data_IF_931025040220
#
_entry.id   IF_931025040220
#
_cell.length_a   1.000
_cell.length_b   1.000
_cell.length_c   1.000
_cell.angle_alpha   90.00
_cell.angle_beta   90.00
_cell.angle_gamma   90.00
#
_symmetry.space_group_name_H-M   'P 1'
#
loop_
_entity.id
_entity.type
_entity.pdbx_description
1 polymer ?
#
# COMPACT_ATOMS: atom_id res chain seq x y z
N UNK A 1 -55.94 5.36 -22.45
CA UNK A 1 -55.35 5.39 -21.22
C UNK A 1 -54.23 4.60 -21.71
N UNK A 2 -53.22 5.02 -21.54
CA UNK A 2 -51.85 3.60 -21.30
C UNK A 2 -51.46 3.63 -20.60
N UNK A 3 -50.88 2.74 -20.15
CA UNK A 3 -50.38 2.54 -18.64
C UNK A 3 -48.86 3.07 -18.90
N UNK A 4 -48.23 3.83 -17.52
CA UNK A 4 -47.08 4.11 -17.35
C UNK A 4 -46.03 3.03 -17.73
N UNK A 5 -44.57 3.16 -18.34
CA UNK A 5 -43.70 2.40 -19.25
C UNK A 5 -42.85 2.80 -18.03
N UNK A 6 -42.24 1.65 -16.84
CA UNK A 6 -41.33 1.39 -15.98
C UNK A 6 -39.71 1.54 -16.72
N UNK A 7 -39.17 2.27 -15.85
CA UNK A 7 -37.86 2.63 -16.35
C UNK A 7 -36.90 1.26 -16.35
N UNK A 8 -36.93 0.63 -15.41
CA UNK A 8 -36.02 -0.84 -14.97
C UNK A 8 -36.37 -1.58 -16.50
N UNK A 9 -37.40 -1.57 -17.34
CA UNK A 9 -36.79 -2.36 -18.91
C UNK A 9 -35.88 -1.31 -19.60
N UNK A 10 -36.03 -0.53 -19.36
CA UNK A 10 -34.57 0.40 -20.92
C UNK A 10 -33.45 -0.22 -20.42
N UNK A 11 -32.84 -0.49 -19.39
CA UNK A 11 -31.50 -0.86 -18.95
C UNK A 11 -31.06 -2.64 -19.84
N UNK A 12 -32.38 -3.09 -19.25
CA UNK A 12 -32.26 -4.47 -20.31
C UNK A 12 -32.35 -4.42 -21.20
N UNK A 13 -33.37 -3.65 -21.84
CA UNK A 13 -33.20 -3.10 -23.28
C UNK A 13 -32.00 -2.99 -24.21
N UNK A 14 -31.17 -1.91 -23.46
CA UNK A 14 -29.76 -1.49 -23.82
C UNK A 14 -29.18 -3.10 -24.23
N UNK A 15 -28.99 -3.40 -23.04
CA UNK A 15 -28.06 -5.20 -23.14
C UNK A 15 -28.84 -6.20 -24.13
N UNK A 16 -30.09 -5.85 -24.86
CA UNK A 16 -30.48 -6.72 -25.64
C UNK A 16 -30.15 -5.76 -27.38
N UNK A 17 -29.54 -4.48 -27.02
CA UNK A 17 -29.02 -3.90 -28.41
C UNK A 17 -27.79 -5.30 -28.54
N UNK A 18 -27.99 -5.87 -29.63
CA UNK A 18 -26.75 -7.11 -29.98
C UNK A 18 -25.15 -5.85 -30.26
N UNK A 19 -25.19 -4.57 -30.52
CA UNK A 19 -24.38 -4.32 -30.83
C UNK A 19 -23.71 -3.07 -30.12
N UNK A 20 -24.11 -3.30 -28.29
CA UNK A 20 -23.74 -2.42 -26.83
C UNK A 20 -23.35 -3.78 -26.47
N UNK A 21 -23.70 -5.10 -26.70
CA UNK A 21 -23.46 -6.27 -26.12
C UNK A 21 -22.16 -6.75 -26.60
N UNK A 22 -21.86 -6.54 -28.39
CA UNK A 22 -20.94 -7.15 -28.96
C UNK A 22 -19.45 -5.99 -28.62
N UNK A 23 -19.88 -4.70 -28.68
CA UNK A 23 -18.74 -3.59 -28.43
C UNK A 23 -18.28 -3.90 -26.69
N UNK A 24 -19.35 -4.28 -25.85
CA UNK A 24 -18.33 -4.38 -24.28
C UNK A 24 -17.46 -5.66 -24.39
N UNK A 25 -18.41 -6.71 -24.91
CA UNK A 25 -17.60 -8.02 -24.91
C UNK A 25 -16.36 -7.71 -25.81
N UNK A 26 -16.19 -6.99 -26.60
CA UNK A 26 -14.86 -6.63 -27.77
C UNK A 26 -13.61 -5.70 -27.15
N UNK A 27 -14.48 -4.89 -26.17
CA UNK A 27 -13.68 -3.69 -25.12
C UNK A 27 -13.49 -4.69 -23.95
N UNK A 28 -13.64 -6.01 -23.29
CA UNK A 28 -13.99 -6.86 -22.34
C UNK A 28 -12.75 -7.87 -23.19
N UNK A 29 -12.72 -8.53 -24.33
CA UNK A 29 -11.79 -9.54 -24.88
C UNK A 29 -10.21 -8.66 -25.19
N UNK A 30 -10.25 -7.57 -25.79
CA UNK A 30 -9.25 -6.66 -25.39
C UNK A 30 -8.58 -6.13 -24.41
N UNK A 31 -9.10 -5.60 -23.33
CA UNK A 31 -8.61 -5.42 -21.83
C UNK A 31 -7.72 -7.32 -21.32
N UNK A 32 -8.91 -7.86 -22.07
CA UNK A 32 -8.19 -9.41 -21.31
C UNK A 32 -6.79 -9.78 -21.95
N UNK A 33 -7.14 -9.94 -23.61
CA UNK A 33 -5.72 -9.90 -24.37
C UNK A 33 -4.30 -9.25 -23.61
N UNK A 34 -4.72 -7.81 -23.34
CA UNK A 34 -3.74 -6.75 -22.72
C UNK A 34 -3.11 -7.44 -21.57
N UNK A 35 -4.25 -7.54 -20.66
CA UNK A 35 -3.43 -8.68 -19.25
C UNK A 35 -2.88 -9.47 -19.44
N UNK A 36 -3.18 -10.22 -20.45
CA UNK A 36 -2.61 -11.62 -20.91
C UNK A 36 -1.11 -11.52 -21.93
N UNK A 37 -0.77 -10.20 -22.09
CA UNK A 37 0.71 -9.54 -22.61
C UNK A 37 1.65 -9.40 -22.12
N UNK A 38 1.14 -8.91 -20.76
CA UNK A 38 2.21 -7.99 -19.82
C UNK A 38 3.58 -8.93 -19.32
N UNK A 39 4.47 -8.17 -18.99
CA UNK A 39 5.67 -9.22 -18.55
C UNK A 39 5.73 -8.87 -16.90
N UNK A 40 6.36 -9.94 -16.27
CA UNK A 40 6.18 -9.42 -14.94
C UNK A 40 8.05 -9.33 -14.85
N UNK A 41 8.36 -8.26 -13.99
CA UNK A 41 9.98 -7.90 -14.17
C UNK A 41 10.18 -8.35 -12.38
N UNK A 42 11.36 -8.54 -12.18
CA UNK A 42 12.10 -8.15 -11.16
C UNK A 42 13.51 -7.79 -11.00
N UNK A 43 13.94 -7.18 -9.67
CA UNK A 43 15.46 -6.85 -9.68
C UNK A 43 16.04 -7.24 -8.15
N UNK A 44 17.36 -6.94 -8.28
CA UNK A 44 17.98 -7.46 -7.54
C UNK A 44 18.04 -6.20 -6.44
N UNK A 45 18.42 -5.94 -5.08
CA UNK A 45 18.38 -5.33 -4.15
C UNK A 45 19.39 -5.20 -3.24
N UNK A 46 20.69 -4.45 -3.40
CA UNK A 46 21.53 -4.96 -2.49
C UNK A 46 21.65 -4.79 -0.97
N UNK A 47 22.14 -5.80 -0.28
CA UNK A 47 21.66 -6.25 1.14
C UNK A 47 23.65 -5.99 1.80
N UNK A 48 23.27 -5.30 3.25
CA UNK A 48 24.85 -5.60 3.71
C UNK A 48 25.19 -6.48 4.28
N UNK A 49 26.23 -7.00 4.04
CA UNK A 49 26.97 -8.32 4.74
C UNK A 49 27.54 -8.35 5.84
N UNK A 50 26.41 -8.43 6.73
CA UNK A 50 26.36 -8.84 8.22
C UNK A 50 26.17 -10.43 8.65
N UNK A 51 26.60 -10.46 9.44
CA UNK A 51 26.80 -12.01 10.06
C UNK A 51 24.67 -12.37 10.48
N UNK A 52 24.26 -11.54 10.72
CA UNK A 52 22.83 -11.64 10.77
C UNK A 52 22.14 -11.60 9.76
N UNK A 53 22.40 -10.55 8.93
CA UNK A 53 21.87 -10.58 6.97
C UNK A 53 21.86 -12.50 6.73
N UNK A 54 23.36 -12.72 6.46
CA UNK A 54 23.62 -13.91 5.75
C UNK A 54 22.76 -15.03 6.69
N UNK A 55 22.65 -14.96 8.06
CA UNK A 55 22.21 -15.64 8.27
C UNK A 55 20.57 -16.70 8.37
N UNK A 56 19.82 -15.23 8.54
CA UNK A 56 18.62 -14.72 8.03
C UNK A 56 17.75 -15.49 6.14
N UNK A 57 18.96 -14.80 5.57
CA UNK A 57 18.79 -15.61 4.37
C UNK A 57 19.29 -16.86 3.87
N UNK A 58 19.81 -17.52 4.45
CA UNK A 58 20.11 -19.59 5.12
C UNK A 58 19.06 -19.59 5.15
N UNK A 59 18.38 -19.70 5.77
CA UNK A 59 17.44 -20.43 6.34
C UNK A 59 15.87 -20.48 5.38
N UNK A 60 15.79 -19.44 5.03
CA UNK A 60 14.95 -19.30 3.85
C UNK A 60 15.49 -18.91 2.11
N UNK A 61 16.27 -18.70 1.47
CA UNK A 61 16.37 -18.74 0.18
C UNK A 61 17.63 -19.61 -0.16
N UNK A 62 17.64 -19.61 -1.61
CA UNK A 62 18.30 -20.23 -2.60
C UNK A 62 19.61 -19.16 -2.70
N UNK A 63 20.69 -19.77 -2.94
CA UNK A 63 22.04 -18.86 -3.36
C UNK A 63 22.60 -19.63 -4.35
N UNK A 64 22.81 -18.32 -5.31
CA UNK A 64 23.55 -18.44 -6.56
C UNK A 64 25.12 -17.95 -6.09
N UNK A 65 25.90 -18.38 -6.42
CA UNK A 65 27.02 -18.12 -5.67
C UNK A 65 28.01 -17.76 -7.34
N UNK A 66 28.41 -16.02 -7.17
CA UNK A 66 29.10 -15.88 -8.98
C UNK A 66 30.28 -15.62 -8.41
N UNK A 67 31.08 -16.26 -9.09
CA UNK A 67 32.53 -16.41 -9.22
C UNK A 67 33.31 -15.88 -10.28
N UNK A 68 33.64 -14.53 -10.82
CA UNK A 68 34.34 -14.22 -12.03
C UNK A 68 33.09 -14.27 -13.13
N UNK A 69 33.03 -15.18 -14.10
CA UNK A 69 32.03 -15.61 -14.94
C UNK A 69 31.46 -16.98 -14.60
N UNK A 70 31.66 -17.80 -13.75
CA UNK A 70 30.87 -18.85 -12.81
C UNK A 70 29.76 -18.32 -12.55
N UNK A 71 29.00 -18.99 -12.28
CA UNK A 71 27.77 -19.58 -11.08
C UNK A 71 27.33 -20.75 -10.66
N UNK A 72 27.16 -20.71 -9.43
CA UNK A 72 26.72 -22.25 -8.90
C UNK A 72 25.89 -22.33 -7.80
N UNK A 73 25.32 -23.05 -7.61
CA UNK A 73 24.30 -23.53 -6.69
C UNK A 73 24.88 -23.82 -4.54
N UNK A 74 24.46 -22.82 -3.82
CA UNK A 74 25.31 -23.26 -2.08
C UNK A 74 24.22 -23.59 -1.96
N UNK A 75 24.02 -25.11 -1.72
CA UNK A 75 22.75 -26.01 -0.97
C UNK A 75 23.45 -25.97 0.08
N UNK A 76 21.86 -26.14 1.20
CA UNK A 76 22.53 -25.95 2.69
C UNK A 76 23.09 -25.14 3.47
N UNK A 77 22.93 -23.65 3.56
CA UNK A 77 24.03 -22.86 3.53
C UNK A 77 23.89 -22.56 5.32
N UNK A 78 25.15 -22.52 5.76
CA UNK A 78 25.49 -22.34 7.23
C UNK A 78 26.34 -21.40 7.66
N UNK A 79 25.61 -20.27 8.56
CA UNK A 79 26.81 -19.71 8.55
C UNK A 79 27.46 -19.92 10.21
N UNK A 80 28.98 -19.78 9.97
CA UNK A 80 29.63 -20.65 11.63
C UNK A 80 30.95 -19.40 11.53
N UNK A 81 30.86 -18.61 12.31
CA UNK A 81 31.44 -17.31 13.02
C UNK A 81 31.05 -16.31 11.71
N UNK A 82 32.31 -15.87 11.09
CA UNK A 82 32.61 -15.31 10.18
C UNK A 82 32.46 -16.27 8.11
N UNK A 83 32.33 -17.53 8.52
CA UNK A 83 32.03 -17.87 7.22
C UNK A 83 31.17 -18.41 6.71
N UNK A 84 30.04 -18.73 5.91
CA UNK A 84 29.56 -19.40 5.15
C UNK A 84 29.57 -20.33 4.31
N UNK A 85 29.00 -21.63 5.04
CA UNK A 85 29.50 -23.21 4.64
C UNK A 85 28.74 -23.72 3.95
N UNK A 86 28.62 -24.27 3.19
CA UNK A 86 27.31 -25.10 2.52
C UNK A 86 28.19 -26.14 1.60
N UNK A 87 27.54 -26.77 0.82
CA UNK A 87 27.75 -27.23 -0.11
C UNK A 87 27.45 -27.21 -1.66
N UNK A 88 28.58 -26.84 -2.73
CA UNK A 88 28.52 -26.80 -3.96
C UNK A 88 28.19 -27.43 -4.91
N UNK A 89 27.12 -27.27 -5.70
CA UNK A 89 26.09 -27.58 -6.81
C UNK A 89 26.30 -26.83 -7.60
N UNK A 90 25.47 -27.59 -9.12
CA UNK A 90 25.29 -27.00 -10.07
C UNK A 90 24.13 -26.46 -10.07
N UNK A 91 23.88 -25.65 -10.74
CA UNK A 91 22.67 -24.37 -10.53
C UNK A 91 21.24 -25.75 -11.22
N UNK A 92 20.39 -25.37 -10.62
CA UNK A 92 19.08 -26.31 -10.79
C UNK A 92 18.62 -25.64 -12.14
N UNK A 93 18.55 -26.98 -13.10
CA UNK A 93 17.82 -26.53 -14.30
C UNK A 93 16.41 -25.16 -14.56
N UNK A 94 15.81 -25.47 -13.48
CA UNK A 94 14.52 -23.87 -13.75
C UNK A 94 15.19 -22.54 -13.00
N UNK A 95 16.36 -22.68 -12.39
CA UNK A 95 17.13 -21.33 -12.34
C UNK A 95 17.97 -21.22 -13.11
N UNK A 96 18.42 -22.00 -14.07
CA UNK A 96 19.03 -21.29 -15.03
C UNK A 96 19.03 -19.95 -15.63
N UNK A 97 17.55 -19.69 -16.05
CA UNK A 97 16.77 -18.53 -16.88
C UNK A 97 16.86 -16.73 -16.11
N UNK A 98 17.89 -17.68 -14.64
CA UNK A 98 17.66 -16.45 -14.14
C UNK A 98 18.98 -16.09 -12.52
N UNK A 99 19.78 -16.89 -13.40
CA UNK A 99 21.50 -16.80 -13.12
C UNK A 99 22.20 -15.35 -12.94
N UNK A 100 21.66 -14.75 -14.14
CA UNK A 100 22.37 -13.69 -14.63
C UNK A 100 22.12 -11.87 -13.94
N UNK A 101 23.16 -11.36 -13.49
CA UNK A 101 23.02 -9.94 -13.66
C UNK A 101 22.79 -9.03 -14.47
N UNK A 102 21.55 -8.06 -15.01
CA UNK A 102 21.56 -7.74 -16.01
C UNK A 102 21.66 -5.95 -15.25
N UNK A 103 22.91 -5.60 -15.06
CA UNK A 103 23.13 -4.72 -14.52
C UNK A 103 22.46 -2.91 -14.95
N UNK A 104 22.05 -2.67 -15.55
CA UNK A 104 21.00 -2.16 -16.57
C UNK A 104 19.45 -2.27 -16.80
N UNK A 105 19.10 -3.20 -16.51
CA UNK A 105 17.51 -3.41 -17.37
C UNK A 105 17.18 -4.53 -15.85
N UNK A 106 15.36 -4.44 -15.91
CA UNK A 106 15.12 -5.68 -14.90
C UNK A 106 14.78 -6.61 -15.70
N UNK A 107 15.04 -8.11 -15.52
CA UNK A 107 14.80 -9.24 -16.22
C UNK A 107 13.66 -9.18 -15.46
N UNK A 108 13.23 -9.98 -16.79
CA UNK A 108 11.45 -11.03 -16.65
C UNK A 108 11.98 -12.26 -15.91
N UNK A 109 9.60 -12.24 -15.38
CA UNK A 109 9.80 -13.73 -15.15
C UNK A 109 8.77 -14.00 -15.46
N UNK A 110 8.47 -15.55 -15.36
CA UNK A 110 7.25 -16.63 -15.82
C UNK A 110 6.17 -15.92 -14.03
N UNK A 111 5.07 -16.29 -14.12
CA UNK A 111 4.24 -15.69 -12.95
C UNK A 111 4.41 -17.01 -12.34
N UNK A 112 4.39 -18.62 -13.09
CA UNK A 112 4.73 -19.46 -12.53
C UNK A 112 6.27 -20.00 -11.79
N UNK A 113 7.16 -18.92 -12.10
CA UNK A 113 8.20 -19.33 -11.64
C UNK A 113 8.52 -18.19 -10.22
N UNK A 114 7.35 -17.51 -10.35
CA UNK A 114 7.29 -16.15 -8.99
C UNK A 114 7.92 -16.82 -7.75
N UNK A 115 7.56 -17.85 -6.98
CA UNK A 115 7.80 -18.32 -5.71
C UNK A 115 9.55 -18.55 -5.91
N UNK A 116 10.28 -18.90 -7.07
CA UNK A 116 11.67 -19.66 -7.03
C UNK A 116 12.19 -18.25 -7.14
N UNK A 117 12.01 -17.49 -7.75
CA UNK A 117 12.39 -16.38 -8.34
C UNK A 117 12.46 -15.68 -6.74
N UNK A 118 11.84 -15.14 -6.47
CA UNK A 118 11.87 -13.74 -5.13
C UNK A 118 12.41 -14.97 -4.04
N UNK A 119 12.77 -16.03 -3.88
CA UNK A 119 13.55 -17.17 -2.85
C UNK A 119 15.10 -17.22 -3.82
N UNK A 120 15.50 -16.32 -4.48
CA UNK A 120 16.89 -15.90 -4.71
C UNK A 120 18.11 -15.12 -4.15
N UNK A 121 18.85 -15.58 -3.72
CA UNK A 121 19.90 -14.53 -3.54
C UNK A 121 21.58 -14.49 -4.15
N UNK A 122 21.78 -13.60 -4.73
CA UNK A 122 23.03 -13.60 -5.50
C UNK A 122 24.09 -13.43 -4.64
N UNK A 123 25.17 -13.80 -4.28
CA UNK A 123 26.12 -13.54 -3.49
C UNK A 123 27.46 -13.62 -4.66
N UNK A 124 27.99 -12.60 -4.80
CA UNK A 124 29.37 -12.10 -5.54
C UNK A 124 30.50 -12.44 -4.81
N UNK A 125 31.44 -12.89 -5.08
CA UNK A 125 32.87 -13.75 -4.10
C UNK A 125 34.30 -13.33 -4.84
N UNK A 126 34.91 -12.88 -4.26
CA UNK A 126 36.59 -12.94 -4.84
C UNK A 126 36.90 -14.64 -4.83
N UNK A 127 36.65 -15.29 -3.93
CA UNK A 127 37.45 -16.55 -3.12
C UNK A 127 36.47 -17.30 -2.05
N UNK A 128 37.07 -18.44 -1.90
CA UNK A 128 36.11 -19.47 -1.19
C UNK A 128 37.25 -20.63 -0.80
N UNK A 129 37.30 -21.57 0.34
CA UNK A 129 38.21 -22.26 0.72
C UNK A 129 37.72 -23.75 0.37
N UNK A 130 37.82 -24.67 -0.70
CA UNK A 130 37.35 -26.11 -1.04
C UNK A 130 37.25 -27.19 0.28
N UNK A 131 36.11 -28.09 0.58
CA UNK A 131 36.77 -28.86 1.53
C UNK A 131 36.62 -30.28 0.83
N UNK A 132 36.06 -31.59 2.03
CA UNK A 132 36.01 -32.65 1.44
C UNK A 132 34.59 -32.97 0.93
N UNK A 133 34.30 -33.63 -0.17
CA UNK A 133 32.55 -33.98 -0.67
C UNK A 133 32.01 -32.61 -1.04
N UNK A 134 32.57 -31.64 -1.90
CA UNK A 134 31.68 -30.64 -2.31
C UNK A 134 31.60 -29.49 -1.34
N UNK A 135 32.07 -29.71 -0.05
CA UNK A 135 31.86 -28.54 0.95
C UNK A 135 32.79 -27.48 0.39
N UNK A 136 32.30 -26.59 0.81
CA UNK A 136 33.16 -25.29 0.52
C UNK A 136 32.72 -24.20 1.70
N UNK A 137 33.70 -23.20 2.13
CA UNK A 137 33.39 -22.23 3.33
C UNK A 137 33.86 -20.84 2.28
N UNK A 138 32.56 -19.76 2.62
CA UNK A 138 33.07 -18.74 2.06
C UNK A 138 33.65 -17.72 2.88
N UNK A 139 34.39 -17.11 3.73
CA UNK A 139 34.72 -16.27 4.36
C UNK A 139 33.50 -14.48 3.79
N UNK A 140 32.95 -14.24 4.82
CA UNK A 140 31.92 -12.85 4.55
C UNK A 140 33.12 -11.84 4.16
N UNK A 141 34.21 -11.27 4.38
CA UNK A 141 34.86 -10.84 3.71
C UNK A 141 35.98 -11.06 2.61
N UNK A 142 35.59 -12.33 2.01
CA UNK A 142 35.63 -12.66 0.50
C UNK A 142 34.32 -11.92 -0.37
N UNK A 143 33.14 -11.19 0.31
CA UNK A 143 32.09 -11.50 -0.73
C UNK A 143 31.98 -9.85 -0.59
N UNK A 144 32.07 -9.69 -2.07
CA UNK A 144 31.59 -8.67 -2.46
C UNK A 144 30.55 -7.66 -2.83
N UNK A 145 29.80 -8.60 -3.06
CA UNK A 145 28.40 -7.91 -3.00
C UNK A 145 27.15 -9.15 -2.79
N UNK A 146 26.33 -8.71 -2.09
CA UNK A 146 24.78 -9.53 -1.59
C UNK A 146 23.97 -8.91 -2.26
N UNK A 147 22.81 -9.54 -3.18
CA UNK A 147 21.80 -9.28 -3.79
C UNK A 147 20.60 -9.63 -3.20
N UNK A 148 19.54 -9.47 -2.94
CA UNK A 148 18.27 -10.12 -2.61
C UNK A 148 16.86 -9.79 -4.04
N UNK A 149 16.62 -11.05 -4.77
CA UNK A 149 16.02 -10.38 -5.70
C UNK A 149 14.32 -10.19 -5.18
N UNK A 150 14.07 -9.03 -6.22
CA UNK A 150 12.66 -8.63 -5.80
C UNK A 150 11.63 -8.13 -6.36
N UNK A 151 10.14 -8.08 -6.48
CA UNK A 151 9.59 -7.64 -7.35
C UNK A 151 10.13 -6.16 -8.28
N UNK A 152 10.19 -5.80 -9.35
CA UNK A 152 10.12 -4.35 -9.83
C UNK A 152 9.01 -4.11 -10.38
N UNK A 153 7.79 -3.56 -9.41
CA UNK A 153 6.39 -3.63 -9.49
C UNK A 153 5.86 -2.38 -10.27
N UNK A 154 7.80 -1.40 -10.56
CA UNK A 154 7.28 -0.33 -11.39
C UNK A 154 7.43 -0.30 -12.79
N UNK A 155 8.29 -1.18 -13.33
CA UNK A 155 8.71 -1.84 -14.92
C UNK A 155 7.62 -2.68 -15.03
N UNK A 156 7.25 -3.66 -14.06
CA UNK A 156 5.74 -4.88 -14.36
C UNK A 156 4.66 -3.78 -14.28
N UNK A 157 4.14 -2.99 -13.32
CA UNK A 157 2.96 -2.16 -13.54
C UNK A 157 3.14 -1.19 -14.93
N UNK A 158 4.66 -0.88 -15.60
CA UNK A 158 4.59 -0.23 -16.66
C UNK A 158 4.54 -1.06 -17.61
N UNK A 159 4.66 -2.00 -17.68
CA UNK A 159 4.48 -3.18 -18.81
C UNK A 159 3.75 -3.41 -19.05
N UNK A 160 2.62 -3.39 -17.91
CA UNK A 160 1.55 -4.37 -18.29
C UNK A 160 0.60 -2.76 -18.93
N UNK A 161 1.08 -1.09 -18.55
CA UNK A 161 0.46 -0.18 -19.26
C UNK A 161 0.93 -0.03 -20.67
N UNK A 162 2.28 -0.32 -20.74
CA UNK A 162 3.23 -0.19 -21.98
C UNK A 162 2.64 -0.61 -22.95
N UNK A 163 2.35 -2.32 -22.97
CA UNK A 163 1.74 -3.35 -24.31
C UNK A 163 0.56 -2.78 -24.20
N UNK A 164 -0.45 -1.93 -23.72
CA UNK A 164 -1.53 -1.32 -24.13
C UNK A 164 -0.67 -0.10 -25.28
N UNK A 165 -0.25 0.11 -26.11
CA UNK A 165 -0.18 1.27 -26.57
C UNK A 165 -0.53 2.69 -26.49
N UNK A 166 -0.13 3.78 -25.61
CA UNK A 166 -0.09 5.27 -26.00
C UNK A 166 -0.35 5.62 -24.33
N UNK A 167 0.94 6.17 -23.79
CA UNK A 167 1.01 6.75 -22.57
C UNK A 167 0.03 7.66 -22.10
N UNK A 168 -1.09 7.82 -22.75
CA UNK A 168 -2.11 8.56 -22.56
C UNK A 168 -3.39 7.39 -22.10
N UNK A 169 -3.36 6.09 -22.44
CA UNK A 169 -4.32 4.79 -21.95
C UNK A 169 -4.01 4.35 -21.55
N UNK A 170 -2.70 3.68 -20.97
CA UNK A 170 -2.46 2.91 -19.60
C UNK A 170 -2.63 3.83 -17.84
N UNK A 171 -2.75 5.03 -17.52
CA UNK A 171 -2.87 5.89 -16.85
C UNK A 171 -4.57 5.98 -16.93
N UNK A 172 -4.92 6.14 -18.14
CA UNK A 172 -6.73 6.43 -18.17
C UNK A 172 -7.23 5.16 -17.97
N UNK A 173 -6.45 3.83 -18.36
CA UNK A 173 -6.98 2.38 -17.97
C UNK A 173 -7.06 1.67 -16.34
N UNK A 174 -5.80 2.56 -16.12
CA UNK A 174 -5.56 2.01 -14.72
C UNK A 174 -6.41 2.88 -13.58
N UNK A 175 -6.33 3.95 -14.01
CA UNK A 175 -7.77 4.55 -13.30
C UNK A 175 -8.99 4.10 -13.68
N UNK A 176 -9.03 4.12 -14.87
CA UNK A 176 -10.51 3.43 -15.72
C UNK A 176 -10.86 2.04 -14.82
N UNK A 177 -10.06 1.40 -14.96
CA UNK A 177 -9.72 -0.12 -14.00
C UNK A 177 -10.04 0.10 -12.77
N UNK A 178 -9.18 0.91 -12.23
CA UNK A 178 -10.08 1.59 -10.71
C UNK A 178 -11.12 1.87 -10.49
N UNK A 179 -11.55 2.70 -11.44
CA UNK A 179 -13.08 3.12 -11.67
C UNK A 179 -14.02 2.80 -11.89
N UNK A 180 -13.84 1.41 -12.58
CA UNK A 180 -14.62 0.50 -12.89
C UNK A 180 -14.80 -0.77 -11.74
N UNK A 181 -13.76 -0.85 -10.96
CA UNK A 181 -13.81 -2.23 -10.09
C UNK A 181 -13.94 -0.97 -8.95
N UNK A 182 -13.99 0.03 -8.64
CA UNK A 182 -13.49 1.27 -7.21
C UNK A 182 -14.82 2.36 -7.29
N UNK A 183 -15.85 2.32 -7.35
CA UNK A 183 -17.12 3.18 -6.91
C UNK A 183 -16.14 3.76 -5.72
N UNK A 184 -15.57 4.25 -5.97
CA UNK A 184 -14.97 5.27 -4.65
C UNK A 184 -15.61 6.24 -4.84
N UNK A 185 -16.33 7.64 -3.54
CA UNK A 185 -17.17 8.08 -3.87
C UNK A 185 -16.50 10.04 -3.78
N UNK A 186 -15.24 9.52 -4.17
CA UNK A 186 -14.16 10.93 -3.61
C UNK A 186 -13.34 11.51 -4.78
N UNK A 187 -13.36 13.09 -4.80
CA UNK A 187 -12.79 14.06 -5.71
C UNK A 187 -11.32 13.75 -5.19
N UNK A 188 -10.96 13.26 -7.07
CA UNK A 188 -9.16 13.31 -6.98
C UNK A 188 -8.62 14.34 -7.06
N UNK A 189 -7.71 14.75 -6.15
CA UNK A 189 -6.56 15.92 -5.60
C UNK A 189 -5.21 15.95 -6.56
N UNK A 190 -5.17 16.77 -7.17
CA UNK A 190 -3.58 16.40 -7.67
C UNK A 190 -3.04 17.80 -7.53
N UNK A 191 -1.60 17.98 -7.35
CA UNK A 191 -0.90 18.94 -7.45
C UNK A 191 -0.09 19.11 -8.38
N UNK A 192 0.49 20.23 -9.02
CA UNK A 192 1.09 21.17 -9.97
C UNK A 192 2.64 21.20 -9.70
N UNK A 193 3.09 20.03 -10.01
CA UNK A 193 5.19 20.02 -9.93
C UNK A 193 6.23 20.59 -10.70
N UNK A 194 4.91 22.25 -11.36
CA UNK A 194 5.42 22.25 -12.23
C UNK A 194 5.60 22.20 -13.02
N UNK A 195 5.62 21.15 -13.70
CA UNK A 195 5.68 20.21 -15.40
C UNK A 195 4.44 19.90 -15.83
N UNK A 196 3.71 19.20 -14.66
CA UNK A 196 2.47 18.47 -14.93
C UNK A 196 1.89 18.16 -13.84
N UNK A 197 0.48 17.83 -14.22
CA UNK A 197 -0.53 17.85 -12.67
C UNK A 197 -0.34 15.97 -11.78
N UNK A 198 0.44 15.95 -10.57
CA UNK A 198 0.14 14.69 -10.39
C UNK A 198 -0.36 14.06 -8.93
N UNK A 199 -0.75 12.89 -9.15
CA UNK A 199 -1.92 12.92 -8.40
C UNK A 199 -1.52 12.39 -6.91
N UNK A 200 -2.24 13.48 -5.41
CA UNK A 200 -2.18 13.16 -4.56
C UNK A 200 -2.74 12.31 -3.79
N UNK A 201 -3.76 12.12 -3.83
CA UNK A 201 -4.98 11.47 -2.59
C UNK A 201 -6.48 12.02 -3.89
N UNK A 202 -7.42 11.32 -2.62
CA UNK A 202 -8.87 11.26 -2.45
C UNK A 202 -9.15 12.29 -1.68
N UNK A 203 -9.69 13.19 -1.26
CA UNK A 203 -10.45 14.26 -0.19
C UNK A 203 -11.83 13.67 0.06
N UNK A 204 -12.19 13.63 1.66
CA UNK A 204 -13.42 13.26 2.17
C UNK A 204 -13.49 12.09 1.94
N UNK A 205 -13.29 11.58 2.10
CA UNK A 205 -13.38 10.01 1.25
C UNK A 205 -14.25 9.56 2.35
N UNK A 206 -15.79 8.36 2.04
CA UNK A 206 -17.21 8.18 2.83
C UNK A 206 -17.70 9.08 3.80
N UNK A 207 -17.93 10.65 3.17
CA UNK A 207 -18.77 11.80 3.23
C UNK A 207 -19.65 11.57 2.29
N UNK A 208 -20.51 10.70 2.44
CA UNK A 208 -21.69 10.49 1.36
C UNK A 208 -22.41 11.58 1.18
N UNK A 209 -22.94 11.94 2.40
CA UNK A 209 -24.06 12.19 2.84
C UNK A 209 -23.79 13.79 3.59
N UNK A 210 -24.77 14.80 3.43
CA UNK A 210 -24.63 16.13 4.00
C UNK A 210 -24.49 16.33 5.40
N UNK A 211 -25.09 15.37 5.77
CA UNK A 211 -24.59 15.10 7.80
C UNK A 211 -23.43 14.86 7.84
N UNK A 212 -22.42 14.37 7.04
CA UNK A 212 -22.00 13.73 7.36
C UNK A 212 -20.12 14.12 7.46
N UNK A 213 -20.80 15.75 6.57
CA UNK A 213 -19.56 16.78 6.14
C UNK A 213 -18.59 16.72 7.53
N UNK A 214 -17.44 17.37 6.75
CA UNK A 214 -16.14 16.95 8.04
C UNK A 214 -15.14 17.68 7.20
N UNK A 215 -14.35 18.57 7.95
CA UNK A 215 -12.90 18.98 7.37
C UNK A 215 -11.93 17.41 7.17
N UNK A 216 -11.21 18.07 5.86
CA UNK A 216 -10.50 17.09 5.14
C UNK A 216 -8.94 17.67 4.85
N UNK A 217 -7.88 17.23 5.51
CA UNK A 217 -6.50 17.90 5.59
C UNK A 217 -6.06 17.08 5.31
N UNK A 218 -5.06 17.56 3.69
CA UNK A 218 -4.05 16.88 2.76
C UNK A 218 -3.00 17.82 2.83
N UNK A 219 -1.73 17.09 2.91
CA UNK A 219 -0.40 17.20 3.09
C UNK A 219 -0.21 17.30 1.13
N UNK A 220 -0.02 18.44 0.27
CA UNK A 220 0.30 18.49 -1.12
C UNK A 220 1.75 17.99 -1.40
N UNK A 221 2.55 16.98 -1.51
CA UNK A 221 4.08 17.00 -1.21
C UNK A 221 3.94 17.20 -2.81
N UNK A 222 5.53 17.19 -3.26
CA UNK A 222 6.08 18.05 -4.19
C UNK A 222 5.51 18.78 -5.20
N UNK A 223 4.36 19.53 -4.60
CA UNK A 223 3.98 20.80 -5.18
C UNK A 223 4.81 22.01 -5.53
N UNK A 224 5.08 23.07 -6.37
CA UNK A 224 5.79 23.60 -6.84
C UNK A 224 4.86 24.78 -7.39
N UNK A 225 5.44 26.13 -7.31
CA UNK A 225 4.79 27.45 -7.50
C UNK A 225 4.80 27.33 -8.96
N UNK A 226 4.20 28.12 -9.80
CA UNK A 226 4.74 28.03 -11.75
C UNK A 226 3.99 29.12 -11.75
N UNK A 227 5.03 30.54 -11.72
CA UNK A 227 5.33 31.73 -11.83
C UNK A 227 4.96 31.93 -10.09
N UNK A 228 3.91 33.16 -9.69
CA UNK A 228 3.60 33.30 -8.59
C UNK A 228 2.76 32.67 -7.86
N UNK A 229 2.02 31.27 -8.49
CA UNK A 229 1.30 30.73 -8.27
C UNK A 229 1.33 29.52 -8.01
N UNK A 230 0.30 28.79 -6.79
CA UNK A 230 0.24 27.39 -6.80
C UNK A 230 -1.03 26.52 -7.18
N UNK A 231 -0.52 25.75 -8.00
CA UNK A 231 -2.16 24.94 -8.96
C UNK A 231 -2.48 23.71 -8.19
N UNK A 232 -3.29 23.82 -7.91
CA UNK A 232 -4.04 22.28 -7.70
C UNK A 232 -5.31 21.93 -8.13
N UNK A 233 -5.92 20.72 -8.41
CA UNK A 233 -6.88 20.72 -9.07
C UNK A 233 -7.73 19.20 -8.50
N UNK A 234 -8.89 19.55 -8.33
CA UNK A 234 -10.03 18.87 -8.04
C UNK A 234 -10.81 17.92 -8.68
N UNK A 235 -10.85 17.04 -9.06
CA UNK A 235 -11.94 15.92 -10.31
C UNK A 235 -12.83 15.61 -9.38
N UNK A 236 -13.57 15.56 -10.11
CA UNK A 236 -15.00 14.50 -10.04
C UNK A 236 -14.91 13.07 -11.43
N UNK A 237 -14.20 11.95 -10.63
CA UNK A 237 -13.58 11.64 -12.11
C UNK A 237 -14.91 10.17 -12.02
N UNK A 238 -15.68 10.15 -11.31
CA UNK A 238 -16.73 9.55 -11.00
C UNK A 238 -18.02 9.83 -11.28
N UNK A 239 -19.07 8.69 -11.82
CA UNK A 239 -20.21 9.05 -11.83
C UNK A 239 -21.22 9.53 -10.54
N UNK A 240 -20.76 10.93 -9.99
CA UNK A 240 -21.41 11.07 -8.64
C UNK A 240 -21.41 12.32 -8.77
N UNK A 241 -22.25 12.80 -7.43
CA UNK A 241 -22.26 14.61 -6.90
C UNK A 241 -21.16 14.85 -6.09
N UNK A 242 -20.45 15.76 -6.48
CA UNK A 242 -19.68 15.86 -5.24
C UNK A 242 -20.18 17.22 -4.39
N UNK A 243 -20.01 17.81 -3.28
CA UNK A 243 -20.20 19.29 -2.93
C UNK A 243 -19.02 19.36 -2.10
N UNK A 244 -18.17 20.55 -2.50
CA UNK A 244 -17.30 21.26 -1.68
C UNK A 244 -17.80 22.64 -1.05
N UNK A 245 -17.79 22.63 -0.17
CA UNK A 245 -18.37 24.26 0.73
C UNK A 245 -17.19 25.12 0.72
N UNK A 246 -15.46 24.61 1.39
CA UNK A 246 -14.91 25.35 1.07
C UNK A 246 -13.41 24.88 0.56
N UNK A 247 -12.62 25.36 0.35
CA UNK A 247 -11.26 24.54 -0.75
C UNK A 247 -10.47 25.67 -0.11
N UNK A 248 -9.42 25.46 1.08
CA UNK A 248 -8.23 26.26 1.37
C UNK A 248 -6.89 25.72 0.79
N UNK A 249 -5.80 26.72 0.71
CA UNK A 249 -4.23 26.00 0.59
C UNK A 249 -3.62 27.02 1.84
N UNK A 250 -3.55 25.82 2.93
CA UNK A 250 -2.40 26.22 4.02
C UNK A 250 -1.02 26.48 3.84
N UNK A 251 0.30 27.18 4.62
CA UNK A 251 1.26 27.88 3.83
C UNK A 251 1.64 27.67 5.04
N UNK A 252 2.86 26.47 5.07
CA UNK A 252 3.93 26.59 5.93
C UNK A 252 5.15 26.52 5.80
N UNK A 253 5.73 27.82 6.44
CA UNK A 253 7.21 27.96 6.06
C UNK A 253 7.96 27.39 7.60
N UNK A 254 8.97 26.00 6.67
CA UNK A 254 9.37 25.51 8.18
C UNK A 254 10.96 24.86 7.81
N UNK A 255 11.57 24.64 8.33
CA UNK A 255 13.05 24.35 8.55
C UNK A 255 13.17 22.75 7.45
N UNK A 256 13.88 22.48 6.67
CA UNK A 256 14.12 21.63 5.42
C UNK A 256 13.81 20.12 6.02
N UNK A 257 14.52 19.83 7.81
CA UNK A 257 14.06 18.88 8.34
C UNK A 257 12.73 18.33 8.78
N UNK A 258 12.40 19.49 9.35
CA UNK A 258 10.79 19.73 9.53
C UNK A 258 9.38 19.40 8.73
N UNK A 259 9.03 18.48 9.03
CA UNK A 259 7.52 17.61 8.27
C UNK A 259 6.59 18.77 9.18
N UNK A 260 5.76 19.74 8.79
CA UNK A 260 4.11 19.68 8.95
C UNK A 260 3.23 18.76 8.72
N UNK A 261 2.34 18.44 9.84
CA UNK A 261 1.39 17.79 9.11
C UNK A 261 0.15 18.48 10.10
N UNK A 262 -1.40 18.40 9.64
CA UNK A 262 -2.48 18.28 10.75
C UNK A 262 -2.97 17.32 10.75
N UNK A 263 -3.78 17.16 11.96
CA UNK A 263 -4.99 16.38 12.26
C UNK A 263 -5.48 16.70 11.37
N UNK A 264 -7.13 15.56 12.41
CA UNK A 264 -8.27 15.60 11.20
C UNK A 264 -9.33 16.29 12.25
N UNK A 265 -8.73 17.49 13.21
CA UNK A 265 -9.22 18.43 13.74
C UNK A 265 -8.39 20.09 13.07
N UNK A 266 -7.54 19.38 11.98
CA UNK A 266 -6.62 20.91 11.58
C UNK A 266 -5.99 21.38 12.61
N UNK A 267 -5.49 20.61 13.99
CA UNK A 267 -4.43 21.21 14.53
C UNK A 267 -3.26 20.96 13.33
N UNK A 268 -2.23 21.78 14.03
CA UNK A 268 -1.01 21.83 13.57
C UNK A 268 0.04 21.14 13.93
N UNK A 269 0.98 20.20 13.15
CA UNK A 269 1.85 19.18 14.29
C UNK A 269 3.32 19.73 13.54
N UNK A 270 4.39 19.89 14.09
CA UNK A 270 5.65 19.88 13.40
C UNK A 270 6.08 18.42 14.05
N UNK A 271 6.53 17.85 13.02
CA UNK A 271 7.50 16.42 13.13
C UNK A 271 8.67 16.52 12.99
N UNK A 272 9.66 16.08 13.39
CA UNK A 272 11.45 15.64 13.21
C UNK A 272 11.85 14.47 13.70
N UNK A 273 12.55 13.38 12.66
CA UNK A 273 13.05 12.29 12.70
C UNK A 273 11.96 11.42 13.19
N UNK A 274 10.87 11.11 12.91
CA UNK A 274 10.30 10.11 13.65
C UNK A 274 10.39 8.77 13.54
N UNK A 275 10.29 8.14 14.99
CA UNK A 275 10.63 6.69 15.57
C UNK A 275 9.93 5.50 14.69
N UNK A 276 10.73 4.83 14.03
CA UNK A 276 10.01 3.47 13.63
C UNK A 276 9.49 2.43 14.96
N UNK A 277 8.84 1.65 15.19
CA UNK A 277 8.02 0.71 16.15
C UNK A 277 9.40 -0.22 16.30
N UNK A 278 9.66 -0.36 17.94
CA UNK A 278 10.51 -1.23 18.50
C UNK A 278 9.73 -3.03 18.16
N UNK A 279 8.80 -2.68 17.92
CA UNK A 279 7.44 -4.09 18.17
C UNK A 279 6.13 -4.05 17.35
N UNK A 280 5.88 -4.15 16.40
CA UNK A 280 4.66 -4.46 16.00
C UNK A 280 4.12 -5.88 16.17
N UNK A 281 3.14 -6.28 16.76
CA UNK A 281 2.87 -7.40 16.96
C UNK A 281 1.17 -7.56 17.03
N UNK A 282 0.58 -8.82 15.74
CA UNK A 282 -0.93 -8.61 15.69
C UNK A 282 -1.34 -9.47 16.82
N UNK A 283 -2.85 -9.14 16.79
CA UNK A 283 -3.80 -9.96 17.40
C UNK A 283 -3.55 -11.78 17.34
N UNK A 284 -2.65 -12.27 16.45
CA UNK A 284 -2.14 -13.72 16.50
C UNK A 284 -1.00 -13.80 16.50
N UNK A 285 -0.53 -12.95 17.11
CA UNK A 285 1.21 -13.25 17.46
C UNK A 285 2.00 -12.69 16.66
N UNK A 286 1.64 -12.79 15.27
CA UNK A 286 2.34 -12.49 14.03
C UNK A 286 3.59 -11.02 14.54
N UNK A 287 4.30 -11.21 14.28
CA UNK A 287 5.31 -10.41 14.23
C UNK A 287 5.77 -9.44 12.53
N UNK A 288 4.98 -7.93 12.60
CA UNK A 288 5.43 -7.24 11.56
C UNK A 288 6.51 -5.90 11.50
N UNK A 289 7.48 -6.33 12.89
CA UNK A 289 7.92 -4.90 12.93
C UNK A 289 8.91 -4.15 11.81
N UNK A 290 9.21 -5.53 10.97
CA UNK A 290 10.22 -5.33 9.91
C UNK A 290 9.28 -4.04 8.88
N UNK A 291 8.05 -5.06 8.71
CA UNK A 291 7.05 -4.69 7.47
C UNK A 291 6.65 -3.21 7.53
N UNK A 292 6.51 -2.99 8.99
CA UNK A 292 5.72 -1.45 9.72
C UNK A 292 6.96 -0.74 10.15
N UNK A 293 8.67 -0.83 9.73
CA UNK A 293 9.44 -0.17 10.29
C UNK A 293 9.86 0.97 9.44
N UNK A 294 8.84 1.45 7.92
CA UNK A 294 9.31 2.40 7.07
C UNK A 294 8.36 2.67 6.63
N UNK A 295 7.83 4.03 6.04
CA UNK A 295 7.45 4.24 4.84
C UNK A 295 7.38 3.57 3.81
N UNK A 296 6.82 2.74 3.37
CA UNK A 296 6.68 1.67 2.23
C UNK A 296 5.64 1.44 0.99
N UNK A 297 5.77 -0.12 0.86
CA UNK A 297 5.16 -0.56 -0.06
C UNK A 297 4.26 -1.93 1.16
N UNK A 298 5.02 -2.16 1.93
CA UNK A 298 4.72 -2.92 3.10
C UNK A 298 3.60 -2.48 3.66
N UNK A 299 2.22 -3.12 3.99
CA UNK A 299 1.46 -2.99 4.75
C UNK A 299 0.81 -4.03 5.82
N UNK A 300 0.19 -4.01 6.88
CA UNK A 300 -0.55 -4.08 7.36
C UNK A 300 -2.31 -4.62 7.37
N UNK A 301 -2.65 -5.47 6.50
CA UNK A 301 -4.03 -5.77 5.77
C UNK A 301 -4.80 -5.97 6.76
N UNK A 302 -4.99 -6.07 8.20
CA UNK A 302 -5.76 -5.86 9.07
C UNK A 302 -7.26 -7.50 8.53
N UNK A 303 -6.40 -7.92 8.43
CA UNK A 303 -7.62 -9.20 7.68
C UNK A 303 -7.16 -10.79 8.31
N UNK A 304 -6.80 -10.46 9.45
CA UNK A 304 -6.02 -11.65 10.34
C UNK A 304 -7.68 -12.05 10.91
N UNK A 305 -8.07 -13.28 10.92
CA UNK A 305 -9.16 -13.99 11.67
C UNK A 305 -8.41 -14.76 12.80
N UNK A 306 -8.69 -13.84 14.17
CA UNK A 306 -8.59 -14.22 15.45
C UNK A 306 -9.63 -14.63 15.83
N UNK A 307 -9.56 -16.33 16.23
CA UNK A 307 -10.87 -16.94 16.89
C UNK A 307 -10.90 -15.81 18.33
N UNK A 308 -12.81 -15.34 18.29
CA UNK A 308 -13.51 -15.05 19.20
C UNK A 308 -13.27 -13.40 19.08
N UNK A 309 -12.56 -12.65 18.22
CA UNK A 309 -12.31 -11.16 17.59
C UNK A 309 -13.31 -10.96 16.72
N UNK A 310 -13.78 -9.80 16.95
CA UNK A 310 -15.04 -9.25 15.85
C UNK A 310 -13.96 -8.25 15.08
N UNK A 311 -13.09 -7.34 15.41
CA UNK A 311 -11.82 -6.54 14.67
C UNK A 311 -10.38 -7.54 14.99
N UNK A 312 -9.82 -6.83 13.63
CA UNK A 312 -8.43 -7.03 13.84
C UNK A 312 -7.26 -6.04 14.17
N UNK A 313 -6.60 -5.86 14.92
CA UNK A 313 -5.55 -5.15 15.36
C UNK A 313 -3.97 -5.62 15.10
N UNK A 314 -3.60 -4.58 15.57
CA UNK A 314 -1.71 -4.43 15.51
C UNK A 314 -1.25 -3.87 16.93
N UNK A 315 -0.42 -4.12 17.79
CA UNK A 315 0.30 -3.57 18.73
C UNK A 315 1.34 -3.22 18.34
N UNK A 316 1.83 -1.66 17.99
CA UNK A 316 3.04 -0.91 18.24
C UNK A 316 3.78 -0.77 19.08
N UNK A 317 5.06 -1.25 19.73
CA UNK A 317 5.79 -0.49 20.40
C UNK A 317 6.71 0.34 20.41
N UNK A 318 7.27 1.13 21.20
CA UNK A 318 8.48 2.59 20.97
C UNK A 318 8.56 2.58 22.28
N UNK A 319 9.90 3.11 21.84
CA UNK A 319 11.47 3.25 23.43
C UNK A 319 10.63 4.79 23.99
N UNK A 320 10.45 4.77 24.70
CA UNK A 320 10.39 6.23 25.50
C UNK A 320 11.34 6.61 26.87
N UNK A 321 12.86 6.61 25.40
CA UNK A 321 14.03 6.08 26.95
C UNK A 321 14.26 7.81 27.51
N UNK A 322 13.21 9.07 27.22
CA UNK A 322 12.88 9.98 28.10
C UNK A 322 11.82 10.46 28.71
N UNK A 323 10.99 9.06 28.82
CA UNK A 323 10.07 8.78 30.21
C UNK A 323 9.26 10.31 29.78
N UNK A 324 9.05 10.77 28.13
CA UNK A 324 7.80 11.30 27.89
C UNK A 324 6.25 11.33 28.01
N UNK A 325 5.97 12.58 28.73
CA UNK A 325 4.31 12.41 29.22
C UNK A 325 3.62 12.58 27.87
N UNK A 326 3.96 13.34 26.42
CA UNK A 326 3.67 13.45 25.65
C UNK A 326 4.10 12.65 24.26
N UNK A 327 3.66 12.63 23.56
CA UNK A 327 3.94 12.10 21.88
C UNK A 327 2.89 12.53 21.11
N UNK A 328 3.95 11.73 19.82
CA UNK A 328 2.59 12.03 18.53
C UNK A 328 2.92 10.64 17.84
N UNK A 329 2.11 10.25 17.53
CA UNK A 329 1.87 9.03 16.42
C UNK A 329 1.73 9.68 14.69
N UNK A 330 2.48 9.34 14.28
CA UNK A 330 2.53 9.37 12.81
C UNK A 330 2.10 7.98 12.33
N UNK A 331 1.02 8.41 11.07
CA UNK A 331 0.42 7.09 10.60
C UNK A 331 0.50 7.03 9.00
N UNK A 332 1.08 6.11 8.32
CA UNK A 332 0.93 6.42 6.94
C UNK A 332 -0.17 5.08 6.01
N UNK A 333 -1.63 5.83 5.91
CA UNK A 333 -2.53 4.72 6.09
C UNK A 333 -3.28 5.06 5.08
N UNK A 334 -4.30 4.23 4.78
CA UNK A 334 -5.40 4.22 3.29
C UNK A 334 -6.28 3.33 3.39
N UNK A 335 -7.42 3.57 2.97
CA UNK A 335 -8.88 2.36 3.24
C UNK A 335 -8.32 1.33 2.20
N UNK A 336 -8.63 -0.05 2.39
CA UNK A 336 -8.54 -1.37 1.63
C UNK A 336 -9.95 -0.87 0.49
N UNK A 337 -9.46 -1.44 -0.49
CA UNK A 337 -10.58 -1.41 -1.66
C UNK A 337 -11.64 -2.83 -1.45
N UNK A 338 -12.04 -3.60 0.24
CA UNK A 338 -12.50 -3.91 0.57
C UNK A 338 -14.14 -3.73 0.75
N UNK A 339 -13.52 -2.30 1.81
CA UNK A 339 -14.82 -1.69 2.20
C UNK A 339 -15.47 -0.75 1.31
N UNK A 340 -15.13 -0.55 -0.24
CA UNK A 340 -15.55 0.01 -1.10
C UNK A 340 -16.32 -0.85 -1.60
N UNK A 341 -15.44 -2.18 -1.94
CA UNK A 341 -16.53 -3.35 -2.91
C UNK A 341 -17.83 -3.69 -2.04
N UNK A 342 -17.62 -3.71 -0.54
CA UNK A 342 -18.56 -4.33 0.37
C UNK A 342 -19.64 -3.09 -0.23
N UNK A 343 -18.89 -1.31 0.49
CA UNK A 343 -20.25 -0.93 0.24
C UNK A 343 -21.29 -0.38 -1.10
N UNK A 344 -20.42 -1.01 -2.35
CA UNK A 344 -20.65 -1.08 -4.02
C UNK A 344 -21.62 -2.35 -3.18
N UNK A 345 -21.87 -2.81 -3.02
CA UNK A 345 -22.57 -4.59 -2.93
C UNK A 345 -23.26 -4.25 -2.16
N UNK A 346 -23.44 -3.72 -0.42
CA UNK A 346 -24.36 -2.99 0.32
C UNK A 346 -25.46 -2.06 -0.58
N UNK A 347 -25.01 -1.23 -0.91
CA UNK A 347 -25.44 0.01 -1.60
C UNK A 347 -26.82 -0.50 -3.04
N UNK A 348 -26.35 -2.04 -4.20
CA UNK A 348 -26.39 -2.11 -5.10
C UNK A 348 -27.74 -3.53 -4.90
N UNK A 349 -27.69 -3.44 -3.39
CA UNK A 349 -28.77 -4.38 -2.73
C UNK A 349 -30.10 -3.64 -3.08
N UNK A 350 -30.21 -2.25 -2.72
CA UNK A 350 -31.26 -1.63 -2.62
C UNK A 350 -32.20 -1.44 -3.95
N UNK A 351 -31.56 -1.88 -5.19
CA UNK A 351 -32.03 -1.98 -6.31
C UNK A 351 -32.64 -0.27 -6.64
N UNK A 352 -33.73 -0.85 -7.26
CA UNK A 352 -34.61 0.84 -7.82
C UNK A 352 -34.88 1.74 -6.46
N UNK A 353 -35.05 1.25 -5.04
CA UNK A 353 -35.21 1.98 -3.82
C UNK A 353 -34.08 2.76 -3.80
N UNK A 354 -32.77 2.35 -4.15
CA UNK A 354 -31.26 3.29 -3.80
C UNK A 354 -31.70 4.62 -3.52
N UNK A 355 -32.29 5.35 -4.39
CA UNK A 355 -32.62 6.73 -4.15
C UNK A 355 -33.39 7.34 -3.22
N UNK A 356 -34.36 6.23 -2.72
CA UNK A 356 -35.53 6.72 -1.72
C UNK A 356 -34.83 6.62 -0.50
N UNK A 357 -34.07 5.73 -0.01
CA UNK A 357 -32.82 5.37 0.96
C UNK A 357 -31.91 6.53 0.89
N UNK A 358 -31.20 6.60 -0.30
CA UNK A 358 -29.97 7.61 -0.12
C UNK A 358 -30.63 9.18 0.25
N UNK A 359 -32.40 9.33 -0.19
CA UNK A 359 -32.62 10.59 0.47
C UNK A 359 -33.18 10.75 2.17
N UNK A 360 -33.49 9.72 2.13
CA UNK A 360 -33.69 9.15 3.92
C UNK A 360 -32.20 9.47 4.74
N UNK A 361 -31.45 9.00 4.14
CA UNK A 361 -29.84 9.57 4.89
C UNK A 361 -29.51 10.59 4.85
N UNK A 362 -30.04 11.62 4.12
CA UNK A 362 -29.59 13.01 4.30
C UNK A 362 -30.60 14.19 5.98
N UNK A 363 -31.67 13.45 5.85
CA UNK A 363 -32.36 13.59 7.05
C UNK A 363 -31.66 12.81 8.48
N UNK A 364 -31.22 11.83 8.59
CA UNK A 364 -30.39 11.72 9.67
C UNK A 364 -29.50 12.29 10.51
N UNK A 365 -29.50 12.36 11.35
CA UNK A 365 -28.98 13.23 12.42
C UNK A 365 -27.09 12.96 12.12
N UNK A 366 -26.06 13.97 12.07
CA UNK A 366 -24.70 13.86 11.80
C UNK A 366 -24.44 13.27 13.42
N UNK A 367 -24.98 13.53 14.57
CA UNK A 367 -24.52 12.75 15.65
C UNK A 367 -24.57 11.06 15.26
N UNK A 368 -25.55 10.55 15.17
CA UNK A 368 -26.61 9.40 14.13
C UNK A 368 -25.47 8.30 13.55
N UNK A 369 -25.11 9.00 12.59
CA UNK A 369 -24.91 8.56 11.16
C UNK A 369 -23.24 8.79 11.57
N UNK A 370 -22.74 9.53 12.57
CA UNK A 370 -20.90 9.45 12.98
C UNK A 370 -21.06 8.10 13.91
N UNK A 371 -22.29 8.03 14.88
CA UNK A 371 -22.61 7.04 16.01
C UNK A 371 -22.50 5.50 15.03
N UNK A 372 -23.46 5.25 14.29
CA UNK A 372 -23.57 4.04 13.41
C UNK A 372 -21.82 3.89 12.78
N UNK A 373 -21.21 5.08 12.26
CA UNK A 373 -20.22 4.59 11.78
C UNK A 373 -18.98 3.87 12.77
N UNK A 374 -18.78 4.37 14.13
CA UNK A 374 -18.27 3.84 14.84
C UNK A 374 -18.28 2.88 15.44
N UNK A 375 -19.68 2.44 15.49
CA UNK A 375 -20.67 1.10 16.37
C UNK A 375 -20.34 -0.08 14.83
N UNK A 376 -20.10 0.39 14.15
CA UNK A 376 -19.77 -0.68 12.94
C UNK A 376 -18.15 -1.14 13.00
N UNK A 377 -17.12 0.16 13.56
CA UNK A 377 -16.15 -0.10 13.41
C UNK A 377 -15.21 0.31 11.80
N UNK A 378 -16.19 0.87 11.36
CA UNK A 378 -15.58 1.92 9.76
C UNK A 378 -14.10 2.68 9.84
N UNK A 379 -14.54 3.50 11.31
CA UNK A 379 -12.81 4.52 11.67
C UNK A 379 -12.06 3.14 11.83
N UNK A 380 -10.50 3.61 11.79
CA UNK A 380 -9.67 3.16 12.38
C UNK A 380 -9.55 3.10 13.68
N UNK A 381 -9.75 2.59 14.50
CA UNK A 381 -9.60 3.07 16.41
C UNK A 381 -7.96 3.24 16.68
N UNK A 382 -7.20 3.98 17.21
CA UNK A 382 -6.43 4.31 18.06
C UNK A 382 -6.37 4.03 19.52
N UNK A 383 -5.44 3.68 19.70
CA UNK A 383 -5.52 3.23 21.29
C UNK A 383 -4.24 3.59 22.00
N UNK A 384 -3.53 3.91 23.10
CA UNK A 384 -2.58 3.38 23.74
C UNK A 384 -2.58 3.25 25.09
N UNK A 385 -1.77 2.70 25.78
CA UNK A 385 -1.34 1.71 26.91
C UNK A 385 -0.64 2.57 28.14
N UNK A 386 -1.89 3.21 29.03
CA UNK A 386 -1.47 3.19 30.05
C UNK A 386 -1.60 2.32 31.29
N UNK A 387 -1.08 2.81 32.55
CA UNK A 387 -1.24 2.11 33.83
C UNK A 387 -2.82 1.80 34.05
N UNK A 388 -3.73 2.26 33.50
CA UNK A 388 -5.17 2.21 33.57
C UNK A 388 -5.74 0.92 32.32
N UNK A 389 -4.85 0.52 31.52
CA UNK A 389 -5.34 -0.47 30.29
C UNK A 389 -5.38 0.75 29.51
N UNK A 390 -6.39 -0.06 28.14
CA UNK A 390 -6.10 0.28 26.73
C UNK A 390 -7.60 2.26 27.08
N UNK A 391 -6.54 2.92 26.34
CA UNK A 391 -7.33 3.89 26.31
C UNK A 391 -7.53 4.57 24.64
N UNK A 392 -8.79 4.62 24.75
CA UNK A 392 -9.09 5.47 22.97
C UNK A 392 -8.35 6.73 23.26
N UNK A 393 -7.29 7.07 22.07
CA UNK A 393 -7.43 8.45 21.74
C UNK A 393 -8.09 9.36 20.20
N UNK A 394 -8.32 8.18 19.41
CA UNK A 394 -8.58 8.45 18.49
C UNK A 394 -9.56 7.75 17.11
N UNK A 395 -10.64 8.32 16.58
CA UNK A 395 -10.86 7.16 15.49
C UNK A 395 -10.40 8.19 14.31
N UNK A 396 -9.82 7.44 13.56
CA UNK A 396 -9.68 7.78 11.96
C UNK A 396 -10.38 7.37 11.11
N UNK A 397 -10.88 8.40 10.52
CA UNK A 397 -12.53 8.80 9.53
C UNK A 397 -11.82 7.97 8.36
N UNK A 398 -12.97 7.24 7.33
CA UNK A 398 -12.52 6.82 5.89
C UNK A 398 -11.41 7.63 5.07
N UNK A 399 -10.36 7.08 4.38
CA UNK A 399 -9.81 8.23 3.75
C UNK A 399 -9.95 7.47 2.28
N UNK A 400 -9.33 8.05 1.13
CA UNK A 400 -9.21 7.34 -0.30
C UNK A 400 -8.46 6.05 0.23
N UNK A 401 -8.81 4.96 -1.23
CA UNK A 401 -8.00 3.48 -1.11
C UNK A 401 -7.07 4.08 -1.59
N UNK A 402 -6.35 5.43 -2.57
CA UNK A 402 -5.31 5.56 -2.95
C UNK A 402 -4.71 6.78 -3.21
N UNK A 403 -3.14 7.33 -3.24
CA UNK A 403 -2.15 6.70 -2.52
C UNK A 403 -2.82 6.76 -0.91
N UNK A 404 -1.90 6.30 0.19
CA UNK A 404 -2.13 6.58 1.76
C UNK A 404 -1.73 7.93 2.13
N UNK A 405 -2.62 8.31 2.77
CA UNK A 405 -2.58 9.76 3.37
C UNK A 405 -1.84 9.22 4.72
N UNK A 406 -1.11 10.64 5.34
CA UNK A 406 -0.24 10.95 6.20
C UNK A 406 -0.38 11.61 7.27
N UNK A 407 -1.11 11.50 8.78
CA UNK A 407 -1.81 11.83 9.56
C UNK A 407 -0.70 11.65 10.99
N UNK A 408 -0.74 12.76 11.85
CA UNK A 408 -0.31 13.41 12.94
C UNK A 408 -0.88 13.34 14.24
N UNK A 409 -0.97 12.78 15.52
CA UNK A 409 -1.82 12.50 16.63
C UNK A 409 -0.96 12.71 17.70
N UNK A 410 -1.93 13.74 18.43
CA UNK A 410 -1.40 13.83 19.62
C UNK A 410 -1.45 12.54 20.76
N UNK A 411 -0.51 12.09 21.31
CA UNK A 411 -0.23 10.97 22.41
C UNK A 411 -0.53 11.69 24.29
N UNK A 412 -1.12 11.59 24.86
CA UNK A 412 -1.17 11.98 26.33
C UNK A 412 -0.88 10.34 26.87
N UNK A 413 0.77 10.56 27.51
CA UNK A 413 0.97 9.51 27.92
C UNK A 413 1.20 9.28 29.74
N UNK A 414 -0.03 9.58 30.20
CA UNK A 414 0.48 9.39 31.74
C UNK A 414 0.43 7.66 31.75
N UNK A 415 1.97 8.02 32.10
CA UNK A 415 2.35 6.71 32.93
C UNK A 415 2.29 5.37 32.57
N UNK A 416 3.15 4.52 32.19
CA UNK A 416 3.53 3.64 32.24
C UNK A 416 3.33 2.52 30.67
N UNK A 417 4.78 2.30 30.17
CA UNK A 417 5.22 1.54 29.18
C UNK A 417 3.98 2.04 27.55
N UNK A 418 4.97 2.15 26.56
CA UNK A 418 4.56 2.72 25.00
C UNK A 418 4.68 1.23 24.67
N UNK A 419 2.71 0.63 24.58
CA UNK A 419 2.32 -0.23 23.74
C UNK A 419 0.75 0.32 23.01
N UNK A 420 0.75 1.25 21.55
CA UNK A 420 0.19 1.60 20.84
C UNK A 420 -0.37 0.44 20.58
N UNK A 421 -1.58 0.56 19.91
CA UNK A 421 -2.38 -0.46 19.60
C UNK A 421 -3.17 -0.03 18.14
N UNK A 422 -3.26 0.01 17.41
CA UNK A 422 -4.56 -0.01 16.23
C UNK A 422 -5.09 -0.66 16.25
N UNK A 423 -6.19 -0.81 16.38
CA UNK A 423 -7.34 -1.04 16.89
C UNK A 423 -8.78 -0.99 15.54
#
# INVERSE_FOLDING_TARGET
MAPPSTPAFAAVRLFRQRLVATTLSWLALAAHLLLVSGCNYYRTKPEEITPTTVTRLAESKIFLIHQGATVWQLNNPQLNGEELIGKKANVEPSLSPYVGPTSYASPRYKSRDREQVFNLVHIYISDFRAGEADQVSIPLKAMNRLDVVEADSGKTTLSYILGATGIGVGIFLLIGVIIMLTKSSCPFVYAHNGEQYQFVGEAYGGAIFAPSERDDYMPLPHIQATGEQFQVKITNELRERQYTNVAELWVAHHAENVQVLLDKTGNVHTITQPQAPTKAISMRGVNYTTQLAATDHNVFLFNEAAPGATQNSVVLSFDNPTQAKTGKLVLHAQNSLWLDYLYGEFTKKFGSAFNEWARTQKDVPAEELNQWSLDQGIPLKISVRTAHGWELIDNIPTVGPSPPATWSFPLQCRLGWLQGRCK
#
